data_IF_045030611971
#
_entry.id   IF_045030611971
#
_cell.length_a   1.000
_cell.length_b   1.000
_cell.length_c   1.000
_cell.angle_alpha   90.00
_cell.angle_beta   90.00
_cell.angle_gamma   90.00
#
_symmetry.space_group_name_H-M   'P 1'
#
loop_
_entity.id
_entity.type
_entity.pdbx_description
1 polymer ?
#
# COMPACT_ATOMS: atom_id res chain seq x y z
N UNK A 1 18.31 50.50 -29.51
CA UNK A 1 17.27 50.14 -28.68
C UNK A 1 17.48 49.66 -27.85
N UNK A 2 18.35 49.32 -26.51
CA UNK A 2 18.80 48.61 -25.55
C UNK A 2 17.78 48.17 -24.20
N UNK A 3 17.74 46.94 -24.32
CA UNK A 3 16.42 46.19 -23.58
C UNK A 3 17.82 46.14 -21.79
N UNK A 4 17.04 46.69 -21.54
CA UNK A 4 17.78 46.70 -19.48
C UNK A 4 16.65 45.93 -19.03
N UNK A 5 17.90 44.46 -18.68
CA UNK A 5 17.40 43.45 -17.34
C UNK A 5 17.46 44.32 -16.32
N UNK A 6 16.51 44.90 -15.61
CA UNK A 6 16.18 44.90 -14.06
C UNK A 6 16.47 43.84 -13.37
N UNK A 7 17.47 43.04 -12.60
CA UNK A 7 17.44 41.71 -11.51
C UNK A 7 17.04 42.79 -10.22
N UNK A 8 15.45 41.74 -9.78
CA UNK A 8 14.92 41.92 -8.22
C UNK A 8 15.92 40.69 -7.55
N UNK A 9 16.21 41.62 -6.61
CA UNK A 9 16.74 41.56 -5.27
C UNK A 9 15.79 40.26 -4.28
N UNK A 10 16.20 39.07 -4.33
CA UNK A 10 14.86 38.17 -3.50
C UNK A 10 16.05 37.80 -2.43
N UNK A 11 15.30 38.33 -0.78
CA UNK A 11 15.93 38.14 0.50
C UNK A 11 15.78 36.42 0.31
N UNK A 12 16.88 36.00 0.97
CA UNK A 12 16.78 34.70 1.99
C UNK A 12 16.10 35.15 3.11
N UNK A 13 15.75 34.07 3.42
CA UNK A 13 14.39 34.03 4.84
C UNK A 13 15.05 32.78 5.58
N UNK A 14 15.44 32.28 6.35
CA UNK A 14 15.99 31.57 7.60
C UNK A 14 15.57 30.56 7.40
N UNK A 15 15.79 29.33 6.89
CA UNK A 15 15.58 27.99 7.47
C UNK A 15 15.73 27.59 8.89
N UNK A 16 14.42 27.39 9.25
CA UNK A 16 14.16 26.39 10.55
C UNK A 16 14.01 24.82 10.16
N UNK A 17 14.51 24.39 10.91
CA UNK A 17 15.02 22.75 10.70
C UNK A 17 14.17 22.11 12.08
N UNK A 18 13.08 22.37 11.68
CA UNK A 18 12.08 21.30 12.99
C UNK A 18 12.55 19.75 12.87
N UNK A 19 12.97 19.37 14.02
CA UNK A 19 13.44 17.92 14.14
C UNK A 19 11.90 17.47 14.88
N UNK A 20 11.81 16.48 14.15
CA UNK A 20 10.19 15.58 14.28
C UNK A 20 10.90 14.02 14.70
N UNK A 21 10.61 13.19 15.67
CA UNK A 21 11.06 11.75 15.78
C UNK A 21 9.97 10.95 14.56
N UNK A 22 10.40 10.66 14.06
CA UNK A 22 9.69 9.17 12.72
C UNK A 22 9.08 8.43 14.01
N UNK A 23 7.55 7.92 14.35
CA UNK A 23 7.25 7.26 14.59
C UNK A 23 6.76 6.18 13.69
N UNK A 24 8.04 4.96 13.48
CA UNK A 24 7.72 3.42 12.30
C UNK A 24 6.33 2.83 12.52
N UNK A 25 5.33 3.08 12.21
CA UNK A 25 4.06 2.20 12.62
C UNK A 25 4.44 0.79 11.22
N UNK A 26 5.08 0.12 11.73
CA UNK A 26 5.76 -0.82 10.68
C UNK A 26 4.09 -1.95 10.65
N UNK A 27 3.17 -1.36 9.66
CA UNK A 27 2.20 -2.07 9.09
C UNK A 27 2.68 -3.64 8.45
N UNK A 28 2.92 -4.77 9.50
CA UNK A 28 3.45 -5.89 8.83
C UNK A 28 2.19 -6.56 8.67
N UNK A 29 2.02 -6.45 6.77
CA UNK A 29 0.87 -7.26 5.77
C UNK A 29 1.12 -8.64 5.60
N UNK A 30 0.65 -9.41 6.54
CA UNK A 30 0.91 -10.42 6.44
C UNK A 30 0.37 -11.27 4.85
N UNK A 31 0.94 -11.53 3.89
CA UNK A 31 0.54 -12.06 2.84
C UNK A 31 0.01 -13.59 3.05
N UNK A 32 -1.35 -14.06 3.17
CA UNK A 32 -1.43 -15.30 3.35
C UNK A 32 -1.00 -16.20 2.66
N UNK A 33 0.22 -16.94 2.73
CA UNK A 33 1.06 -17.77 2.22
C UNK A 33 -0.04 -19.20 1.84
N UNK A 34 0.28 -19.32 0.42
CA UNK A 34 -0.60 -20.74 -0.18
C UNK A 34 -0.33 -21.71 0.33
N UNK A 35 0.44 -22.20 1.58
CA UNK A 35 1.16 -23.43 1.88
C UNK A 35 0.27 -23.97 2.63
N UNK A 36 -0.43 -25.21 2.74
CA UNK A 36 -1.59 -25.60 3.66
C UNK A 36 -0.90 -26.48 5.05
N UNK A 37 0.52 -26.33 5.08
CA UNK A 37 1.73 -27.05 6.52
C UNK A 37 2.57 -26.79 6.84
N UNK A 38 2.47 -25.68 7.05
CA UNK A 38 3.43 -24.56 8.17
C UNK A 38 2.80 -23.58 9.00
N UNK A 39 1.39 -23.49 8.65
CA UNK A 39 1.09 -22.70 9.93
C UNK A 39 0.51 -22.92 11.16
N UNK A 40 1.29 -24.89 11.76
CA UNK A 40 1.39 -24.73 13.23
C UNK A 40 2.15 -23.96 13.96
N UNK A 41 3.76 -23.70 13.37
CA UNK A 41 4.51 -23.19 14.30
C UNK A 41 5.04 -22.05 14.95
N UNK A 42 4.54 -20.98 14.85
CA UNK A 42 4.36 -19.39 14.37
C UNK A 42 3.48 -19.17 16.08
N UNK A 43 2.93 -20.24 16.33
CA UNK A 43 1.56 -19.49 17.83
C UNK A 43 2.43 -20.45 18.76
N UNK A 44 4.10 -20.47 18.84
CA UNK A 44 4.10 -21.26 20.18
C UNK A 44 5.04 -20.39 20.87
N UNK A 45 5.51 -19.43 20.07
CA UNK A 45 7.21 -18.46 20.77
C UNK A 45 6.36 -17.37 21.52
N UNK A 46 4.92 -17.22 21.51
CA UNK A 46 4.62 -15.55 21.78
C UNK A 46 3.97 -15.84 23.59
N UNK A 47 3.65 -16.63 23.56
CA UNK A 47 3.05 -17.13 25.36
C UNK A 47 4.20 -16.88 26.41
N UNK A 48 5.24 -17.43 25.79
CA UNK A 48 6.60 -17.22 27.19
C UNK A 48 7.05 -16.16 27.24
N UNK A 49 6.40 -14.67 26.92
CA UNK A 49 7.43 -13.36 27.16
C UNK A 49 6.57 -12.80 28.39
N UNK A 50 5.54 -13.19 28.57
CA UNK A 50 4.21 -12.29 29.47
C UNK A 50 4.05 -13.04 30.99
N UNK A 51 5.62 -13.58 31.68
CA UNK A 51 5.37 -13.50 33.04
C UNK A 51 6.91 -13.30 33.52
N UNK A 52 7.15 -11.94 34.21
CA UNK A 52 7.56 -11.45 35.21
C UNK A 52 7.91 -10.08 35.93
N UNK A 53 6.41 -10.33 36.01
CA UNK A 53 6.72 -8.69 37.00
C UNK A 53 5.77 -8.78 38.17
N UNK A 54 6.71 -9.39 39.39
CA UNK A 54 6.05 -9.63 40.52
C UNK A 54 6.82 -9.53 41.45
N UNK A 55 7.55 -8.38 42.39
CA UNK A 55 7.20 -7.78 43.50
C UNK A 55 7.54 -8.81 44.51
N UNK A 56 9.31 -7.72 44.91
CA UNK A 56 9.79 -7.82 46.02
C UNK A 56 9.35 -6.98 47.28
N UNK A 57 8.33 -7.77 47.97
CA UNK A 57 8.14 -6.81 49.35
C UNK A 57 8.18 -8.00 50.20
N UNK A 58 9.52 -7.60 51.25
CA UNK A 58 9.91 -8.29 52.43
C UNK A 58 8.91 -8.36 54.03
N UNK A 59 8.10 -9.66 53.83
CA UNK A 59 7.19 -9.67 55.22
C UNK A 59 8.00 -10.72 55.77
N UNK A 60 8.35 -10.05 56.81
CA UNK A 60 8.84 -11.26 58.07
C UNK A 60 7.24 -11.59 58.54
N UNK A 61 6.80 -12.92 58.54
CA UNK A 61 5.50 -13.59 59.28
C UNK A 61 5.92 -15.21 59.64
N UNK A 62 6.07 -15.07 61.01
CA UNK A 62 5.96 -16.75 61.49
C UNK A 62 4.96 -17.61 60.93
N UNK A 63 5.22 -19.00 60.98
CA UNK A 63 4.80 -19.99 61.24
C UNK A 63 3.11 -20.21 61.06
N UNK A 64 2.79 -21.25 60.34
CA UNK A 64 2.14 -22.42 60.98
C UNK A 64 0.75 -23.44 59.45
N UNK A 65 0.77 -24.07 59.22
CA UNK A 65 0.72 -24.88 58.07
C UNK A 65 -1.15 -25.09 58.32
N UNK A 66 -2.39 -24.62 57.60
CA UNK A 66 -3.35 -25.26 57.24
C UNK A 66 -3.42 -25.34 55.27
N UNK A 67 -3.81 -27.03 55.42
CA UNK A 67 -4.19 -27.21 53.94
C UNK A 67 -5.51 -26.62 53.53
N UNK A 68 -5.98 -25.87 52.50
CA UNK A 68 -6.98 -25.69 51.37
C UNK A 68 -6.64 -25.84 49.98
N UNK A 69 -6.64 -27.61 49.65
CA UNK A 69 -6.87 -27.88 48.03
C UNK A 69 -7.80 -26.77 47.34
N UNK A 70 -7.13 -25.43 46.85
CA UNK A 70 -7.85 -24.77 45.88
C UNK A 70 -8.58 -25.82 44.03
N UNK A 71 -9.27 -26.10 43.78
CA UNK A 71 -9.81 -26.35 42.61
C UNK A 71 -10.02 -25.45 41.60
N UNK A 72 -9.22 -24.87 40.91
CA UNK A 72 -9.34 -24.54 39.56
C UNK A 72 -10.17 -24.89 38.71
N UNK A 73 -11.41 -25.07 38.00
CA UNK A 73 -12.04 -25.54 36.68
C UNK A 73 -11.43 -24.98 36.00
N UNK A 74 -10.30 -25.54 34.61
CA UNK A 74 -10.01 -25.01 33.89
C UNK A 74 -11.40 -25.21 32.44
N UNK A 75 -12.16 -24.59 32.16
CA UNK A 75 -12.94 -25.18 31.04
C UNK A 75 -12.38 -23.70 29.67
N UNK A 76 -11.40 -24.34 28.52
CA UNK A 76 -11.02 -24.10 27.55
C UNK A 76 -11.81 -24.38 26.50
N UNK A 77 -12.37 -24.03 26.06
CA UNK A 77 -14.11 -24.53 25.04
C UNK A 77 -12.97 -24.00 23.40
N UNK A 78 -12.33 -24.64 23.31
CA UNK A 78 -11.40 -24.69 22.07
C UNK A 78 -12.94 -24.39 20.98
N UNK A 79 -13.11 -23.12 20.48
CA UNK A 79 -14.11 -22.96 19.06
C UNK A 79 -12.68 -23.09 18.18
N UNK A 80 -12.66 -23.93 17.93
CA UNK A 80 -11.68 -24.31 16.68
C UNK A 80 -12.83 -24.86 15.61
N UNK A 81 -13.34 -23.66 15.18
CA UNK A 81 -14.22 -23.79 13.84
C UNK A 81 -13.26 -23.27 12.68
N UNK A 82 -12.50 -23.79 12.03
CA UNK A 82 -11.30 -23.23 11.36
C UNK A 82 -12.56 -23.39 9.91
N UNK A 83 -12.74 -22.01 9.42
CA UNK A 83 -13.77 -21.50 8.20
C UNK A 83 -12.85 -21.89 7.26
N UNK A 84 -12.50 -23.64 6.40
CA UNK A 84 -12.17 -23.40 5.52
C UNK A 84 -12.48 -21.78 4.28
N UNK A 85 -12.13 -21.31 4.17
CA UNK A 85 -12.50 -20.39 3.20
C UNK A 85 -12.04 -21.08 1.99
N UNK A 86 -12.83 -21.81 1.26
CA UNK A 86 -12.45 -22.03 0.13
C UNK A 86 -12.37 -20.82 -0.54
N UNK A 87 -10.62 -20.72 -1.40
CA UNK A 87 -10.18 -19.41 -2.00
C UNK A 87 -11.22 -19.39 -3.21
N UNK A 88 -12.29 -18.44 -3.18
CA UNK A 88 -13.49 -18.33 -4.51
C UNK A 88 -12.49 -17.62 -5.78
N UNK A 89 -12.37 -18.27 -6.86
CA UNK A 89 -11.56 -18.03 -7.63
C UNK A 89 -12.34 -17.15 -8.35
N UNK A 90 -11.53 -15.83 -8.08
CA UNK A 90 -12.50 -14.50 -9.05
C UNK A 90 -12.62 -15.03 -10.88
N UNK A 91 -14.03 -15.42 -11.09
CA UNK A 91 -14.06 -15.85 -12.42
C UNK A 91 -13.12 -14.67 -13.29
N UNK A 92 -12.65 -13.41 -13.00
CA UNK A 92 -12.00 -12.67 -13.97
C UNK A 92 -10.73 -12.52 -12.96
N UNK A 93 -9.77 -12.96 -13.67
CA UNK A 93 -8.23 -12.67 -13.34
C UNK A 93 -7.75 -11.32 -13.12
N UNK A 94 -7.06 -11.11 -11.80
CA UNK A 94 -6.24 -9.69 -11.66
C UNK A 94 -5.63 -9.79 -13.40
N UNK A 95 -4.83 -8.39 -13.70
CA UNK A 95 -3.52 -8.42 -14.39
C UNK A 95 -2.74 -7.06 -14.00
N UNK A 96 -3.23 -6.02 -13.15
CA UNK A 96 -2.22 -5.00 -12.95
C UNK A 96 -3.18 -4.00 -11.83
N UNK A 97 -2.83 -3.24 -11.22
CA UNK A 97 -2.80 -1.95 -10.30
C UNK A 97 -2.08 -0.87 -10.41
N UNK A 98 -2.88 0.01 -11.10
CA UNK A 98 -1.79 1.55 -10.85
C UNK A 98 -2.90 2.51 -10.21
N UNK A 99 -2.37 3.44 -9.61
CA UNK A 99 -2.86 4.83 -8.93
C UNK A 99 -2.49 5.99 -10.08
N UNK A 100 -3.68 6.59 -9.80
CA UNK A 100 -3.67 8.19 -10.31
C UNK A 100 -3.71 8.97 -9.79
N UNK A 101 -3.06 10.42 -9.83
CA UNK A 101 -2.67 11.82 -9.16
C UNK A 101 -2.99 12.97 -9.68
N UNK A 102 -3.61 13.93 -9.56
CA UNK A 102 -4.07 15.30 -10.32
C UNK A 102 -2.88 16.24 -10.09
N UNK A 103 -1.58 15.66 -9.25
CA UNK A 103 -0.46 16.26 -8.89
C UNK A 103 0.42 15.45 -9.95
N UNK A 104 1.73 16.37 -10.41
CA UNK A 104 2.60 15.74 -10.73
C UNK A 104 3.84 14.98 -9.67
N UNK A 105 4.35 13.82 -9.67
CA UNK A 105 5.47 13.63 -8.96
C UNK A 105 4.45 12.66 -8.17
N UNK A 106 3.14 12.00 -8.55
CA UNK A 106 2.52 10.80 -7.97
C UNK A 106 2.66 11.16 -6.16
N UNK A 107 2.67 11.97 -5.65
CA UNK A 107 2.37 11.71 -4.33
C UNK A 107 3.88 11.64 -3.42
N UNK A 108 5.10 12.10 -4.56
CA UNK A 108 6.52 11.95 -3.60
C UNK A 108 6.99 12.97 -2.52
N UNK A 109 5.76 13.96 -2.37
CA UNK A 109 6.12 14.56 -1.11
C UNK A 109 5.50 13.65 0.31
N UNK A 110 5.17 12.67 0.17
CA UNK A 110 4.55 11.82 0.91
C UNK A 110 3.82 11.75 1.56
N UNK A 111 2.74 12.88 1.37
CA UNK A 111 1.43 13.75 1.88
C UNK A 111 0.13 13.09 1.08
N UNK A 112 0.61 12.68 -0.20
CA UNK A 112 -0.47 11.91 -0.74
C UNK A 112 -1.08 13.19 -1.65
N UNK A 113 -0.84 14.01 -1.22
CA UNK A 113 -1.67 15.55 -2.12
C UNK A 113 -2.29 14.51 -3.34
N UNK A 114 -3.43 15.24 -4.23
CA UNK A 114 -4.05 14.92 -5.52
C UNK A 114 -4.27 13.58 -6.17
N UNK A 115 -4.13 12.36 -4.90
CA UNK A 115 -4.14 11.24 -5.37
C UNK A 115 -5.83 11.05 -5.74
N UNK A 116 -6.10 10.75 -6.91
CA UNK A 116 -7.36 10.61 -7.49
C UNK A 116 -7.79 8.98 -7.63
N UNK A 117 -7.16 8.05 -6.58
CA UNK A 117 -7.48 6.79 -7.01
C UNK A 117 -6.91 5.82 -7.23
N UNK A 118 -7.48 4.30 -7.15
CA UNK A 118 -6.49 2.96 -7.47
C UNK A 118 -7.54 2.47 -8.67
N UNK A 119 -6.72 2.39 -9.86
CA UNK A 119 -7.53 1.55 -10.80
C UNK A 119 -6.77 0.41 -10.88
N UNK A 120 -8.08 -0.92 -10.79
CA UNK A 120 -7.71 -2.07 -10.90
C UNK A 120 -8.11 -2.77 -12.44
N UNK A 121 -7.25 -3.58 -13.33
CA UNK A 121 -7.82 -4.43 -14.49
C UNK A 121 -7.58 -5.42 -13.78
N UNK A 122 -8.31 -5.88 -14.74
CA UNK A 122 -8.62 -7.27 -14.74
C UNK A 122 -8.59 -8.04 -16.64
N UNK A 123 -8.30 -9.46 -16.57
CA UNK A 123 -8.47 -9.66 -18.07
C UNK A 123 -9.11 -9.60 -18.90
N UNK A 124 -10.31 -9.36 -18.17
CA UNK A 124 -11.59 -8.83 -19.13
C UNK A 124 -11.83 -7.59 -19.67
N UNK A 125 -11.31 -6.65 -19.05
CA UNK A 125 -11.16 -5.33 -19.22
C UNK A 125 -9.43 -5.20 -19.88
N UNK A 126 -8.39 -5.39 -19.84
CA UNK A 126 -7.31 -5.64 -20.71
C UNK A 126 -7.62 -6.21 -22.50
N UNK A 127 -6.52 -5.44 -23.02
CA UNK A 127 -6.72 -5.73 -24.51
C UNK A 127 -7.97 -4.39 -24.84
N UNK A 128 -8.66 -3.97 -24.24
CA UNK A 128 -9.14 -2.76 -24.59
C UNK A 128 -8.88 -1.16 -24.58
N UNK A 129 -9.15 -0.51 -25.05
CA UNK A 129 -8.61 1.00 -25.01
C UNK A 129 -9.58 1.24 -23.92
N UNK A 130 -9.09 1.48 -22.66
CA UNK A 130 -10.51 2.85 -21.92
C UNK A 130 -9.75 4.05 -22.01
N UNK A 131 -11.08 4.99 -22.75
CA UNK A 131 -11.16 6.19 -23.33
C UNK A 131 -11.35 7.23 -22.31
N UNK A 132 -11.66 7.14 -20.95
CA UNK A 132 -11.11 8.03 -20.11
C UNK A 132 -10.53 7.19 -19.12
N UNK A 133 -9.86 8.27 -17.91
CA UNK A 133 -9.90 8.49 -16.71
C UNK A 133 -11.38 8.47 -15.96
N UNK A 134 -11.24 8.59 -14.89
CA UNK A 134 -12.41 8.77 -13.81
C UNK A 134 -12.48 10.00 -13.41
N UNK A 135 -11.49 10.97 -13.84
CA UNK A 135 -10.88 12.25 -13.67
C UNK A 135 -10.49 12.70 -15.02
N UNK A 136 -10.59 14.23 -15.24
CA UNK A 136 -9.98 15.32 -16.18
C UNK A 136 -9.30 16.02 -16.09
N UNK A 137 -8.11 15.45 -14.67
CA UNK A 137 -7.15 16.73 -13.94
C UNK A 137 -5.76 15.58 -14.13
N UNK A 138 -6.05 14.61 -14.88
CA UNK A 138 -4.54 13.61 -14.11
C UNK A 138 -3.64 13.91 -14.94
N UNK A 139 -2.24 14.21 -14.17
CA UNK A 139 -1.24 14.16 -14.04
C UNK A 139 0.01 13.81 -13.89
N UNK A 140 -0.35 12.68 -13.23
CA UNK A 140 0.66 11.13 -12.59
C UNK A 140 -0.11 10.05 -12.32
N UNK A 141 0.76 9.23 -13.30
CA UNK A 141 0.33 7.32 -12.78
C UNK A 141 1.31 6.76 -11.87
N UNK A 142 1.20 6.00 -11.33
CA UNK A 142 2.01 5.33 -11.05
C UNK A 142 1.45 3.23 -10.53
N UNK A 143 2.42 2.74 -11.68
CA UNK A 143 2.14 1.89 -11.48
C UNK A 143 2.51 0.51 -10.30
N UNK A 144 1.51 0.18 -9.45
CA UNK A 144 1.69 -0.95 -8.21
C UNK A 144 2.13 -2.00 -8.48
N UNK A 145 1.47 -2.53 -9.47
CA UNK A 145 1.96 -3.73 -9.71
C UNK A 145 1.34 -4.26 -10.70
N UNK A 146 2.18 -5.43 -11.77
CA UNK A 146 1.68 -5.70 -12.87
C UNK A 146 2.10 -7.14 -13.17
N UNK A 147 1.18 -8.02 -13.55
CA UNK A 147 1.00 -9.47 -13.81
C UNK A 147 2.13 -9.60 -15.30
N UNK A 148 2.70 -10.69 -15.27
CA UNK A 148 3.73 -10.91 -16.21
C UNK A 148 3.06 -11.76 -17.72
N UNK A 149 3.61 -10.46 -18.43
CA UNK A 149 3.20 -10.02 -20.16
C UNK A 149 2.16 -9.53 -19.81
N UNK A 150 1.92 -8.38 -19.10
CA UNK A 150 1.14 -7.07 -19.52
C UNK A 150 1.90 -5.54 -19.09
N UNK A 151 1.49 -4.51 -20.51
CA UNK A 151 2.10 -3.47 -20.18
C UNK A 151 0.85 -2.68 -20.30
N UNK A 152 1.42 -1.34 -19.85
CA UNK A 152 0.50 -0.45 -19.56
C UNK A 152 0.93 0.97 -20.68
N UNK A 153 0.00 1.54 -21.62
CA UNK A 153 0.31 2.77 -22.53
C UNK A 153 -0.73 3.70 -21.72
N UNK A 154 0.08 5.16 -21.79
CA UNK A 154 -1.02 6.65 -21.41
C UNK A 154 -0.95 7.41 -22.44
N UNK A 155 -2.41 7.84 -22.25
CA UNK A 155 -2.08 8.90 -23.95
C UNK A 155 -3.07 10.05 -23.32
N UNK A 156 -2.61 11.26 -23.88
CA UNK A 156 -2.88 12.56 -23.52
C UNK A 156 -4.49 12.70 -24.79
N UNK A 157 -4.50 12.31 -25.41
CA UNK A 157 -5.73 11.80 -26.37
C UNK A 157 -6.81 10.95 -25.72
N UNK A 158 -8.14 11.30 -26.13
CA UNK A 158 -9.04 10.49 -25.73
C UNK A 158 -8.95 8.97 -26.57
N UNK A 159 -9.74 8.04 -26.05
CA UNK A 159 -9.47 7.22 -27.01
C UNK A 159 -8.39 6.36 -27.67
N UNK A 160 -7.53 6.70 -26.83
CA UNK A 160 -6.46 5.97 -26.78
C UNK A 160 -5.66 6.74 -28.33
N UNK A 161 -5.86 7.79 -28.81
CA UNK A 161 -5.50 8.21 -29.93
C UNK A 161 -3.86 8.90 -29.52
N UNK A 162 -3.35 8.99 -30.82
CA UNK A 162 -2.12 9.23 -30.23
C UNK A 162 -0.72 8.48 -29.95
N UNK A 163 0.16 9.10 -29.58
CA UNK A 163 1.44 8.55 -29.37
C UNK A 163 0.98 7.86 -28.07
N UNK A 164 0.97 6.36 -27.51
CA UNK A 164 1.26 5.93 -26.89
C UNK A 164 2.07 5.83 -25.58
N UNK A 165 2.38 6.35 -24.17
CA UNK A 165 3.63 6.43 -23.54
C UNK A 165 3.68 5.20 -22.52
N UNK A 166 4.57 4.61 -22.78
CA UNK A 166 4.68 3.39 -21.32
C UNK A 166 4.69 4.13 -20.19
N UNK A 167 3.95 3.25 -19.43
CA UNK A 167 4.13 2.83 -17.71
C UNK A 167 4.66 2.13 -17.28
N UNK A 168 5.74 2.56 -16.69
CA UNK A 168 6.81 1.88 -15.80
C UNK A 168 6.36 1.45 -14.48
N UNK A 169 7.02 0.21 -14.01
CA UNK A 169 6.36 -0.14 -12.30
C UNK A 169 7.00 0.23 -11.80
N UNK A 170 6.89 0.83 -10.75
CA UNK A 170 7.09 1.49 -9.12
C UNK A 170 7.90 2.72 -10.06
N UNK A 171 7.52 3.32 -11.18
CA UNK A 171 7.80 5.26 -11.55
C UNK A 171 6.29 5.72 -11.47
N UNK A 172 6.72 6.83 -11.00
CA UNK A 172 5.52 7.83 -11.65
C UNK A 172 6.24 8.44 -12.90
N UNK A 173 4.46 8.21 -13.66
CA UNK A 173 5.08 8.88 -15.12
C UNK A 173 4.27 9.78 -15.12
N UNK A 174 4.45 10.83 -16.06
CA UNK A 174 3.78 12.14 -16.63
C UNK A 174 3.71 12.53 -17.87
N UNK A 175 2.71 13.95 -18.09
CA UNK A 175 2.61 13.59 -19.39
C UNK A 175 3.39 14.57 -20.05
N UNK A 176 4.25 14.43 -21.36
CA UNK A 176 5.48 15.01 -22.18
C UNK A 176 5.55 16.37 -21.70
N UNK A 177 4.06 17.15 -22.19
CA UNK A 177 4.00 18.76 -21.58
C UNK A 177 3.72 19.00 -20.59
N UNK A 178 4.24 20.09 -19.92
CA UNK A 178 3.86 20.42 -18.19
C UNK A 178 2.28 21.14 -18.22
N UNK A 179 1.64 21.60 -19.21
CA UNK A 179 0.35 21.46 -18.61
C UNK A 179 -0.97 20.67 -19.59
N UNK A 180 -0.26 19.56 -20.30
CA UNK A 180 -0.81 18.27 -20.40
C UNK A 180 -1.26 17.25 -19.50
N UNK A 181 -2.32 16.76 -19.40
CA UNK A 181 -2.95 15.54 -18.50
C UNK A 181 -3.01 14.36 -19.80
N UNK A 182 -2.96 13.37 -18.52
CA UNK A 182 -3.25 11.88 -19.20
C UNK A 182 -4.82 11.99 -18.99
N UNK A 183 -5.91 11.66 -20.44
CA UNK A 183 -6.81 11.35 -20.70
C UNK A 183 -7.21 9.90 -20.76
N UNK A 184 -6.53 8.93 -21.51
CA UNK A 184 -7.06 7.66 -21.52
C UNK A 184 -6.01 6.69 -21.54
N UNK A 185 -6.25 5.15 -21.15
CA UNK A 185 -5.22 4.34 -21.52
C UNK A 185 -5.44 2.79 -21.54
N UNK A 186 -4.22 1.97 -21.99
CA UNK A 186 -4.25 1.28 -22.75
C UNK A 186 -3.57 -0.08 -22.28
N UNK A 187 -3.72 -1.01 -21.79
CA UNK A 187 -3.44 -2.14 -21.25
C UNK A 187 -3.63 -3.35 -22.18
N UNK A 188 -2.42 -3.88 -22.49
CA UNK A 188 -1.91 -5.16 -22.89
C UNK A 188 -1.44 -6.05 -22.75
N UNK A 189 -2.11 -7.12 -22.45
CA UNK A 189 -1.88 -8.27 -21.95
C UNK A 189 -1.59 -9.39 -22.72
N UNK A 190 -0.75 -10.34 -22.95
CA UNK A 190 -0.47 -11.83 -23.82
C UNK A 190 -1.77 -12.58 -23.34
N UNK A 191 -2.71 -12.99 -24.10
CA UNK A 191 -3.21 -14.39 -24.18
C UNK A 191 -2.63 -15.35 -23.55
N UNK A 192 -3.37 -15.88 -22.94
CA UNK A 192 -2.99 -17.01 -21.55
C UNK A 192 -3.66 -18.35 -22.85
#
# INVERSE_FOLDING_TARGET
MGFACKTKDIKQDHVRLGWFPSYYSYHLSIEPSNHPSLSLLILQVFASLYDETSLSSATKVNSSPNMRASTIFIAAASLVIGAEANPMRRNDPHSLNFRIWSERGCGADGLNSGNLGVWTITQSTSNQCQPTFNSDEVKGIFLNAVEDRCEMFAYTGANCEGTGYPVSLKECVEPPAPAATWTSFYVKCAEV
#
